data_IF_618003963774
#
_entry.id   IF_618003963774
#
_cell.length_a   1.000
_cell.length_b   1.000
_cell.length_c   1.000
_cell.angle_alpha   90.00
_cell.angle_beta   90.00
_cell.angle_gamma   90.00
#
_symmetry.space_group_name_H-M   'P 1'
#
loop_
_entity.id
_entity.type
_entity.pdbx_description
1 polymer ?
#
# COMPACT_ATOMS: atom_id res chain seq x y z
N UNK A 1 7.72 6.84 10.54
CA UNK A 1 8.77 7.05 9.35
C UNK A 1 8.76 8.41 8.37
N UNK A 2 9.31 9.51 8.65
CA UNK A 2 9.14 10.80 8.08
C UNK A 2 10.17 10.93 7.15
N UNK A 3 11.74 9.87 6.83
CA UNK A 3 12.79 10.46 6.06
C UNK A 3 12.22 9.86 4.63
N UNK A 4 11.04 8.53 4.69
CA UNK A 4 10.84 7.91 3.25
C UNK A 4 9.80 9.15 2.27
N UNK A 5 8.69 9.68 3.72
CA UNK A 5 7.47 10.33 2.85
C UNK A 5 8.59 11.49 2.59
N UNK A 6 9.16 12.26 2.99
CA UNK A 6 10.19 13.30 2.76
C UNK A 6 10.61 12.87 1.45
N UNK A 7 11.34 12.07 0.98
CA UNK A 7 11.63 11.98 -0.21
C UNK A 7 10.69 11.35 -1.50
N UNK A 8 9.73 10.76 -0.59
CA UNK A 8 8.45 10.68 -1.77
C UNK A 8 8.31 11.95 -2.48
N UNK A 9 7.74 12.86 -1.42
CA UNK A 9 7.11 14.46 -1.95
C UNK A 9 8.23 15.33 -2.37
N UNK A 10 9.49 14.84 -2.04
CA UNK A 10 10.58 15.67 -3.16
C UNK A 10 10.70 15.02 -4.07
N UNK A 11 10.50 13.82 -4.58
CA UNK A 11 10.30 13.54 -5.62
C UNK A 11 9.31 13.88 -6.96
N UNK A 12 8.08 13.83 -6.19
CA UNK A 12 7.11 14.90 -6.56
C UNK A 12 7.54 16.01 -7.49
N UNK A 13 8.20 16.80 -5.99
CA UNK A 13 8.66 18.53 -6.86
C UNK A 13 9.84 17.92 -8.06
N UNK A 14 10.45 16.89 -8.16
CA UNK A 14 11.46 16.87 -9.29
C UNK A 14 10.76 16.49 -10.40
N UNK A 15 10.08 15.53 -10.37
CA UNK A 15 9.47 14.56 -11.12
C UNK A 15 7.44 14.83 -11.38
N UNK A 16 7.01 15.40 -11.95
CA UNK A 16 5.40 15.33 -12.05
C UNK A 16 4.84 14.51 -12.24
N UNK A 17 5.16 13.22 -13.01
CA UNK A 17 4.80 12.47 -13.27
C UNK A 17 4.26 11.40 -11.58
N UNK A 18 5.58 11.61 -10.94
CA UNK A 18 5.18 10.57 -10.00
C UNK A 18 4.00 11.57 -8.78
N UNK A 19 3.43 10.12 -8.79
CA UNK A 19 2.26 10.86 -7.64
C UNK A 19 2.26 10.48 -6.03
N UNK A 20 2.17 10.60 -4.84
CA UNK A 20 2.29 10.21 -3.96
C UNK A 20 0.85 9.93 -3.15
N UNK A 21 0.82 9.39 -2.13
CA UNK A 21 -0.57 9.57 -1.57
C UNK A 21 -0.04 9.14 0.07
N UNK A 22 -1.03 10.06 0.71
CA UNK A 22 -1.23 9.79 2.20
C UNK A 22 -1.65 8.51 3.07
N UNK A 23 -1.70 7.53 3.66
CA UNK A 23 -2.70 6.70 4.33
C UNK A 23 -2.14 6.58 5.77
N UNK A 24 -3.23 7.01 6.57
CA UNK A 24 -3.14 6.96 8.05
C UNK A 24 -3.98 6.34 8.50
N UNK A 25 -4.22 5.48 10.30
CA UNK A 25 -5.08 4.92 10.66
C UNK A 25 -5.74 6.20 11.77
N UNK A 26 -5.60 7.01 11.97
CA UNK A 26 -6.29 8.03 12.55
C UNK A 26 -6.72 9.50 12.37
N UNK A 27 -7.32 10.05 12.40
CA UNK A 27 -7.73 11.79 11.77
C UNK A 27 -6.73 12.49 12.48
N UNK A 28 -6.75 13.27 12.36
CA UNK A 28 -5.76 14.41 12.52
C UNK A 28 -4.21 13.86 12.89
N UNK A 29 -3.72 12.48 13.16
CA UNK A 29 -2.61 12.14 13.86
C UNK A 29 -0.96 12.99 12.86
N UNK A 30 -1.51 12.89 11.35
CA UNK A 30 -0.16 13.99 10.38
C UNK A 30 -0.27 14.81 10.97
N UNK A 31 -0.97 16.07 10.87
CA UNK A 31 -1.26 17.35 11.69
C UNK A 31 -0.23 17.55 13.02
N UNK A 32 -0.14 16.02 14.00
CA UNK A 32 0.85 15.99 14.97
C UNK A 32 2.46 15.95 14.60
N UNK A 33 2.21 14.73 13.99
CA UNK A 33 3.77 13.97 13.93
C UNK A 33 4.43 14.63 12.49
N UNK A 34 3.75 15.30 11.30
CA UNK A 34 4.06 15.59 9.76
C UNK A 34 3.66 16.60 9.84
N UNK A 35 3.74 17.68 10.13
CA UNK A 35 2.98 19.14 10.22
C UNK A 35 3.38 19.51 8.96
N UNK A 36 4.60 19.72 8.61
CA UNK A 36 5.49 20.39 7.44
C UNK A 36 4.69 19.58 6.28
N UNK A 37 4.06 18.33 6.50
CA UNK A 37 2.27 17.71 5.19
C UNK A 37 1.35 18.44 4.98
N UNK A 38 1.18 19.75 6.05
CA UNK A 38 -0.15 20.27 6.13
C UNK A 38 -0.56 20.86 4.73
N UNK A 39 -1.90 20.50 4.60
CA UNK A 39 -2.55 20.97 3.02
C UNK A 39 -2.94 19.45 2.17
N UNK A 40 -2.09 18.37 2.43
CA UNK A 40 -2.55 16.92 2.21
C UNK A 40 -3.71 16.52 3.13
N UNK A 41 -4.63 16.12 2.02
CA UNK A 41 -5.49 15.19 2.65
C UNK A 41 -5.15 13.72 3.06
N UNK A 42 -5.03 13.06 4.08
CA UNK A 42 -4.60 11.84 4.05
C UNK A 42 -6.09 10.47 4.42
N UNK A 43 -5.64 9.75 3.58
CA UNK A 43 -6.53 8.55 3.88
C UNK A 43 -7.03 7.88 4.43
N UNK A 44 -7.81 8.33 5.83
CA UNK A 44 -7.85 7.40 7.10
C UNK A 44 -8.40 5.99 6.57
N UNK A 45 -8.15 5.36 7.49
CA UNK A 45 -8.43 3.37 7.39
C UNK A 45 -8.57 3.40 8.42
N UNK A 46 -8.75 3.84 9.65
CA UNK A 46 -9.27 3.30 11.13
C UNK A 46 -8.73 1.69 11.54
N UNK A 47 -7.41 1.57 10.99
CA UNK A 47 -6.83 0.39 11.53
C UNK A 47 -6.87 -0.50 11.03
N UNK A 48 -8.11 -0.22 10.27
CA UNK A 48 -8.41 -1.79 9.75
C UNK A 48 -8.06 -2.49 8.07
N UNK A 49 -8.19 -3.54 7.74
CA UNK A 49 -7.24 -4.19 6.60
C UNK A 49 -8.70 -4.01 5.55
N UNK A 50 -9.76 -4.17 5.52
CA UNK A 50 -10.65 -3.37 4.42
C UNK A 50 -10.70 -2.20 4.32
N UNK A 51 -10.51 -1.38 5.06
CA UNK A 51 -10.96 0.15 5.02
C UNK A 51 -9.45 0.80 3.98
N UNK A 52 -8.74 -0.05 4.67
CA UNK A 52 -7.11 0.01 3.90
C UNK A 52 -6.81 -0.28 2.53
N UNK A 53 -7.81 -1.42 2.02
CA UNK A 53 -7.70 -1.64 0.57
C UNK A 53 -8.99 -1.05 0.06
N UNK A 54 -9.43 -0.16 0.65
CA UNK A 54 -10.99 0.75 -0.08
C UNK A 54 -9.74 2.18 -0.06
N UNK A 55 -9.20 2.51 1.03
CA UNK A 55 -8.17 3.53 0.56
C UNK A 55 -7.48 3.65 -0.66
N UNK A 56 -6.54 2.46 -0.69
CA UNK A 56 -5.76 2.12 -2.00
C UNK A 56 -6.46 2.12 -3.26
N UNK A 57 -7.85 1.66 -3.00
CA UNK A 57 -8.41 1.55 -4.55
C UNK A 57 -9.30 2.98 -4.82
N UNK A 58 -9.42 4.04 -3.59
CA UNK A 58 -9.74 5.23 -4.08
C UNK A 58 -8.40 6.35 -4.52
N UNK A 59 -7.03 6.13 -3.87
CA UNK A 59 -5.62 6.04 -4.39
C UNK A 59 -5.31 6.10 -5.52
N UNK A 60 -5.79 4.84 -6.01
CA UNK A 60 -5.51 4.27 -7.41
C UNK A 60 -6.44 4.41 -8.32
N UNK A 61 -7.51 5.55 -8.38
CA UNK A 61 -8.51 5.25 -9.28
C UNK A 61 -7.96 6.14 -10.76
N UNK A 62 -6.88 6.60 -11.20
CA UNK A 62 -5.93 7.14 -12.50
C UNK A 62 -5.18 5.77 -12.89
N UNK A 63 -4.99 4.99 -11.99
CA UNK A 63 -4.06 3.65 -12.29
C UNK A 63 -4.60 3.06 -13.59
N UNK A 64 -3.82 2.44 -14.31
CA UNK A 64 -4.16 2.11 -15.42
C UNK A 64 -5.02 0.64 -15.82
N UNK A 65 -4.63 -0.15 -14.30
CA UNK A 65 -5.15 -1.31 -14.04
C UNK A 65 -5.72 -1.00 -12.55
N UNK A 66 -6.66 -0.97 -12.21
CA UNK A 66 -7.81 -0.88 -11.04
C UNK A 66 -8.12 -2.42 -10.31
N UNK A 67 -7.52 -3.00 -9.53
CA UNK A 67 -7.81 -4.29 -8.90
C UNK A 67 -9.04 -3.96 -8.02
N UNK A 68 -9.80 -4.60 -7.88
CA UNK A 68 -11.31 -4.58 -7.44
C UNK A 68 -11.48 -5.19 -6.38
N UNK A 69 -11.84 -4.92 -5.13
CA UNK A 69 -11.86 -5.00 -3.67
C UNK A 69 -12.08 -6.23 -3.12
N UNK A 70 -12.26 -7.07 -3.67
CA UNK A 70 -12.28 -8.52 -3.76
C UNK A 70 -11.19 -8.74 -4.48
N UNK A 71 -10.25 -8.82 -5.30
CA UNK A 71 -9.30 -9.31 -5.69
C UNK A 71 -8.03 -8.53 -4.82
N UNK A 72 -8.23 -7.09 -4.06
CA UNK A 72 -7.28 -6.88 -3.15
C UNK A 72 -7.36 -7.66 -1.90
N UNK A 73 -8.76 -8.25 -1.71
CA UNK A 73 -8.69 -9.03 -0.16
C UNK A 73 -8.54 -10.35 -0.70
N UNK A 74 -8.90 -10.76 -2.21
CA UNK A 74 -7.66 -12.33 -1.75
C UNK A 74 -6.39 -12.35 -1.76
N UNK A 75 -5.82 -11.18 -2.56
CA UNK A 75 -4.13 -10.78 -2.26
C UNK A 75 -3.99 -10.63 -1.05
N UNK A 76 -5.04 -10.35 -0.08
CA UNK A 76 -4.59 -10.06 1.46
C UNK A 76 -4.88 -11.14 1.89
N UNK A 77 -5.55 -11.96 1.80
CA UNK A 77 -5.65 -13.11 2.94
C UNK A 77 -4.34 -14.41 2.34
N UNK A 78 -3.91 -14.15 0.88
CA UNK A 78 -2.97 -14.90 0.99
C UNK A 78 -1.56 -14.69 0.93
N UNK A 79 -1.19 -13.21 1.08
CA UNK A 79 0.34 -12.66 1.38
C UNK A 79 0.08 -13.03 3.51
N UNK A 80 -0.97 -12.87 3.65
CA UNK A 80 -1.25 -13.04 5.66
C UNK A 80 -0.77 -14.70 5.80
N UNK A 81 -1.38 -15.45 4.83
CA UNK A 81 -0.85 -17.12 4.77
C UNK A 81 0.29 -17.13 4.79
N UNK A 82 1.10 -16.70 3.72
CA UNK A 82 2.27 -16.97 3.29
C UNK A 82 3.17 -16.35 4.28
N UNK A 83 3.05 -15.18 4.94
CA UNK A 83 3.99 -14.57 5.75
C UNK A 83 3.94 -14.83 7.08
N UNK A 84 3.00 -15.99 7.47
CA UNK A 84 3.28 -16.87 8.73
C UNK A 84 4.39 -17.42 8.52
N UNK A 85 4.92 -18.08 6.86
CA UNK A 85 6.01 -19.21 6.70
C UNK A 85 7.00 -18.27 6.65
N UNK A 86 6.83 -17.07 5.89
CA UNK A 86 8.07 -16.54 5.60
C UNK A 86 8.51 -15.86 6.77
N UNK A 87 7.77 -15.25 7.67
CA UNK A 87 8.28 -14.93 9.29
C UNK A 87 8.59 -15.87 10.21
N UNK A 88 8.14 -17.21 9.95
CA UNK A 88 8.89 -18.89 10.72
C UNK A 88 10.72 -18.29 10.59
N UNK A 89 10.68 -18.64 9.43
CA UNK A 89 12.20 -18.86 8.45
C UNK A 89 12.97 -17.14 8.88
N UNK A 90 12.86 -16.03 8.41
CA UNK A 90 13.49 -15.40 9.32
C UNK A 90 12.99 -14.05 9.98
N UNK A 91 12.23 -14.27 11.09
CA UNK A 91 11.89 -13.74 12.55
C UNK A 91 11.05 -12.47 12.06
N UNK A 92 11.17 -11.77 11.24
CA UNK A 92 10.63 -10.38 10.87
C UNK A 92 10.12 -10.68 9.01
N UNK A 93 8.99 -9.56 9.23
CA UNK A 93 8.55 -9.26 7.65
C UNK A 93 9.41 -8.24 6.86
N UNK A 94 9.97 -7.28 7.61
CA UNK A 94 10.24 -6.57 7.56
C UNK A 94 11.81 -6.04 7.20
N UNK A 95 12.45 -7.60 6.96
CA UNK A 95 13.71 -7.72 6.82
C UNK A 95 13.69 -7.92 4.98
N UNK A 96 15.10 -7.26 4.21
CA UNK A 96 14.58 -6.94 2.89
C UNK A 96 14.49 -8.62 1.90
N UNK A 97 14.99 -9.21 2.59
CA UNK A 97 14.80 -10.69 1.97
C UNK A 97 13.02 -11.26 2.03
N UNK A 98 12.75 -10.95 3.53
CA UNK A 98 11.25 -11.40 3.74
C UNK A 98 10.15 -10.51 2.67
N UNK A 99 10.48 -9.53 2.94
CA UNK A 99 9.54 -8.50 2.22
C UNK A 99 10.18 -9.01 0.66
N UNK A 100 10.74 -9.32 0.11
CA UNK A 100 10.86 -9.36 -1.22
C UNK A 100 10.24 -10.59 -1.76
N UNK A 101 10.39 -11.40 -0.77
CA UNK A 101 9.72 -13.03 -1.00
C UNK A 101 8.25 -12.95 -1.04
N UNK A 102 7.40 -11.66 -0.33
CA UNK A 102 6.47 -11.56 -0.15
C UNK A 102 5.34 -11.11 -1.87
N UNK A 103 6.65 -9.90 -1.79
CA UNK A 103 6.84 -9.13 -3.70
C UNK A 103 6.38 -10.04 -4.71
N UNK A 104 7.02 -11.26 -4.02
CA UNK A 104 6.86 -12.00 -5.65
C UNK A 104 5.92 -13.39 -5.41
N UNK A 105 5.50 -13.95 -4.52
CA UNK A 105 4.22 -13.67 -4.25
C UNK A 105 3.03 -13.59 -4.39
N UNK A 106 2.80 -11.95 -4.08
CA UNK A 106 1.91 -11.07 -4.97
C UNK A 106 2.18 -10.69 -6.63
N UNK A 107 3.33 -10.65 -7.05
CA UNK A 107 3.60 -10.41 -8.51
C UNK A 107 2.64 -12.14 -9.28
N UNK A 108 3.05 -13.34 -8.39
CA UNK A 108 2.55 -14.55 -9.27
C UNK A 108 1.23 -14.47 -8.80
N UNK A 109 0.68 -13.95 -8.03
CA UNK A 109 -0.94 -13.68 -8.02
C UNK A 109 -1.57 -13.13 -8.57
N UNK A 110 -1.27 -11.55 -8.89
CA UNK A 110 -1.58 -10.71 -10.04
C UNK A 110 -1.26 -11.02 -11.60
N UNK A 111 -0.21 -11.67 -11.80
CA UNK A 111 0.01 -12.31 -13.26
C UNK A 111 -1.37 -13.49 -13.52
N UNK A 112 -1.40 -14.76 -12.68
CA UNK A 112 -2.26 -15.37 -12.81
C UNK A 112 -3.61 -15.19 -12.99
N UNK A 113 -3.70 -14.07 -11.71
CA UNK A 113 -5.10 -13.41 -12.07
C UNK A 113 -5.03 -12.28 -12.78
N UNK A 114 -5.45 -13.03 -14.34
CA UNK A 114 -5.70 -11.78 -15.57
C UNK A 114 -6.95 -11.37 -15.12
N UNK A 115 -7.06 -10.28 -15.10
CA UNK A 115 -8.49 -9.71 -14.91
C UNK A 115 -9.60 -9.65 -16.22
N UNK A 116 -10.55 -10.10 -15.37
CA UNK A 116 -11.58 -10.14 -16.13
C UNK A 116 -11.75 -9.04 -16.69
N UNK A 117 -12.31 -8.66 -18.17
CA UNK A 117 -12.53 -6.85 -18.38
C UNK A 117 -13.81 -6.47 -17.46
N UNK A 118 -13.91 -5.41 -16.72
CA UNK A 118 -15.12 -4.72 -16.28
C UNK A 118 -16.04 -4.78 -16.86
N UNK A 119 -17.09 -4.91 -16.38
CA UNK A 119 -18.46 -5.15 -17.47
C UNK A 119 -18.96 -3.41 -17.35
#
# INVERSE_FOLDING_TARGET
MPFEVGLAVATARWRPAHQWFLLEARPYRVQQTLSDLGGTDAYIHGDGPRQLLIALTDALVRAAKQPTLAELYRLFQLLSAEAIGIRRNYGTLFGARAFKDLVVVAVDFATREKPSPAR
#
